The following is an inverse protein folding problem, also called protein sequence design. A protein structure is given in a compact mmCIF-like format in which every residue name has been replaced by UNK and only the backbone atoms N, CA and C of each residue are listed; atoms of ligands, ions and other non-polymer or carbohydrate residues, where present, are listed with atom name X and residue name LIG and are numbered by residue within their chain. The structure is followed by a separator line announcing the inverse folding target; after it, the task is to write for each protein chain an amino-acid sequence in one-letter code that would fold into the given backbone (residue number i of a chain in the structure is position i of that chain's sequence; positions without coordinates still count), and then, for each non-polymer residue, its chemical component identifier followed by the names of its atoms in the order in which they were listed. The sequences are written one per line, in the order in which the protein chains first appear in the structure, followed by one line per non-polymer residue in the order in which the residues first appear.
data_IF_079579123066
#
_entry.id   IF_079579123066
#
_cell.length_a   1.000
_cell.length_b   1.000
_cell.length_c   1.000
_cell.angle_alpha   90.00
_cell.angle_beta   90.00
_cell.angle_gamma   90.00
#
_symmetry.space_group_name_H-M   'P 1'
#
loop_
_entity.id
_entity.type
_entity.pdbx_description
1 polymer ?
#
# COMPACT_ATOMS: atom_id res chain seq x y z
N UNK A 1 -30.86 -0.45 5.09
CA UNK A 1 -30.38 1.32 3.62
C UNK A 1 -31.57 1.58 3.39
N UNK A 2 -32.73 0.67 2.69
CA UNK A 2 -33.95 1.50 2.15
C UNK A 2 -34.98 2.20 2.73
N UNK A 3 -35.03 1.81 4.16
CA UNK A 3 -35.80 2.66 5.44
C UNK A 3 -34.84 4.21 5.13
N UNK A 4 -33.74 4.17 5.45
CA UNK A 4 -32.55 5.40 5.87
C UNK A 4 -32.82 6.42 4.84
N UNK A 5 -32.80 6.05 3.40
CA UNK A 5 -32.78 6.76 2.10
C UNK A 5 -34.18 7.29 2.31
N UNK A 6 -35.44 6.63 3.14
CA UNK A 6 -36.70 7.33 2.97
C UNK A 6 -36.42 8.63 4.21
N UNK A 7 -35.80 8.26 4.83
CA UNK A 7 -35.54 9.58 6.01
C UNK A 7 -34.88 11.11 5.39
N UNK A 8 -33.72 10.67 4.72
CA UNK A 8 -33.16 11.23 3.92
C UNK A 8 -33.51 12.14 2.70
N UNK A 9 -34.64 11.46 1.48
CA UNK A 9 -34.70 11.92 0.85
C UNK A 9 -34.34 13.27 0.29
N UNK A 10 -35.14 14.53 1.10
CA UNK A 10 -34.55 15.80 0.43
C UNK A 10 -33.43 15.93 0.81
N UNK A 11 -32.30 16.05 1.23
CA UNK A 11 -31.08 16.15 0.99
C UNK A 11 -30.52 15.99 -0.20
N UNK A 12 -30.06 17.47 -0.68
CA UNK A 12 -28.88 17.58 -1.69
C UNK A 12 -27.77 16.59 -1.73
N UNK A 13 -27.46 16.27 -2.90
CA UNK A 13 -25.89 15.94 -2.53
C UNK A 13 -24.77 16.95 -2.26
N UNK A 14 -25.12 17.96 -2.75
CA UNK A 14 -24.06 19.35 -1.58
C UNK A 14 -24.28 19.46 -0.26
N UNK A 15 -25.44 19.37 -0.09
CA UNK A 15 -25.86 18.89 1.51
C UNK A 15 -25.49 17.88 2.47
N UNK A 16 -25.52 16.60 1.29
CA UNK A 16 -25.31 15.45 2.08
C UNK A 16 -24.05 15.41 2.55
N UNK A 17 -22.57 15.92 2.06
CA UNK A 17 -21.63 15.28 2.19
C UNK A 17 -20.71 16.03 3.90
N UNK A 18 -21.46 16.90 4.16
CA UNK A 18 -20.54 17.10 5.90
C UNK A 18 -22.03 16.74 6.72
N UNK A 19 -23.31 16.33 6.31
CA UNK A 19 -24.17 16.31 8.13
C UNK A 19 -24.16 15.18 8.54
N UNK A 20 -23.72 15.20 9.26
CA UNK A 20 -23.27 14.46 10.64
C UNK A 20 -24.36 13.31 10.83
N UNK A 21 -25.84 13.66 11.18
CA UNK A 21 -27.06 12.79 10.95
C UNK A 21 -26.78 11.84 10.20
N UNK A 22 -26.50 12.34 8.44
CA UNK A 22 -26.85 11.41 7.82
C UNK A 22 -25.25 10.23 7.12
N UNK A 23 -24.30 10.79 7.96
CA UNK A 23 -23.09 10.20 8.21
C UNK A 23 -23.18 9.28 9.27
N UNK A 24 -24.01 9.42 10.02
CA UNK A 24 -24.23 8.24 11.14
C UNK A 24 -25.50 7.63 11.24
N UNK A 25 -26.45 7.99 10.21
CA UNK A 25 -26.99 6.88 9.87
C UNK A 25 -26.78 5.47 8.77
N UNK A 26 -26.00 6.28 7.93
CA UNK A 26 -25.37 5.22 7.03
C UNK A 26 -24.06 4.64 7.56
N UNK A 27 -23.22 5.15 8.55
CA UNK A 27 -22.27 4.12 8.56
C UNK A 27 -23.08 2.96 10.05
N UNK A 28 -23.93 3.36 10.30
CA UNK A 28 -24.86 2.43 11.30
C UNK A 28 -25.62 1.12 10.79
N UNK A 29 -26.06 1.70 9.34
CA UNK A 29 -26.92 0.63 8.32
C UNK A 29 -25.82 -0.06 7.53
N UNK A 30 -24.60 0.78 7.47
CA UNK A 30 -23.40 -0.12 6.22
C UNK A 30 -22.59 -0.79 7.03
N UNK A 31 -23.05 -0.96 8.51
CA UNK A 31 -21.78 -1.39 9.14
C UNK A 31 -21.42 -3.18 9.03
N UNK A 32 -22.71 -3.72 8.56
CA UNK A 32 -22.54 -5.24 8.37
C UNK A 32 -21.71 -5.08 7.08
N UNK A 33 -22.32 -4.64 5.96
CA UNK A 33 -21.84 -4.57 4.68
C UNK A 33 -19.90 -4.03 4.70
N UNK A 34 -20.11 -2.86 5.24
CA UNK A 34 -18.63 -2.66 5.53
C UNK A 34 -17.49 -3.71 6.17
N UNK A 35 -17.99 -4.39 7.23
CA UNK A 35 -17.25 -5.35 7.96
C UNK A 35 -17.04 -6.59 6.91
N UNK A 36 -17.73 -7.17 6.00
CA UNK A 36 -17.91 -7.96 5.22
C UNK A 36 -17.40 -7.76 4.09
N UNK A 37 -17.17 -6.49 3.53
CA UNK A 37 -17.15 -6.32 2.25
C UNK A 37 -15.91 -5.30 1.78
N UNK A 38 -15.53 -4.25 3.05
CA UNK A 38 -14.32 -3.60 3.06
C UNK A 38 -13.27 -3.81 4.09
N UNK A 39 -13.86 -4.09 5.39
CA UNK A 39 -12.68 -3.94 6.31
C UNK A 39 -11.74 -5.58 5.87
N UNK A 40 -11.70 -6.78 5.25
CA UNK A 40 -10.55 -6.85 4.88
C UNK A 40 -9.71 -6.75 3.93
N UNK A 41 -10.14 -5.23 3.22
CA UNK A 41 -8.90 -5.06 2.73
C UNK A 41 -8.45 -3.80 3.28
N UNK A 42 -8.29 -3.66 4.47
CA UNK A 42 -7.92 -2.18 5.28
C UNK A 42 -6.71 -2.84 6.02
N UNK A 43 -6.12 -4.04 6.14
CA UNK A 43 -4.81 -4.15 6.80
C UNK A 43 -3.65 -3.44 6.58
N UNK A 44 -3.24 -3.60 5.02
CA UNK A 44 -2.15 -2.28 4.70
C UNK A 44 -2.15 -0.74 4.99
N UNK A 45 -3.52 -0.57 4.91
CA UNK A 45 -3.97 0.89 4.94
C UNK A 45 -4.08 1.01 6.55
N UNK A 46 -4.36 0.22 7.15
CA UNK A 46 -3.98 0.38 9.17
C UNK A 46 -2.50 0.41 9.36
N UNK A 47 -1.87 -0.47 8.85
CA UNK A 47 -0.39 -0.95 8.99
C UNK A 47 0.56 0.23 8.83
N UNK A 48 0.38 0.64 7.52
CA UNK A 48 1.66 1.30 6.86
C UNK A 48 0.60 2.95 6.61
N UNK A 49 -0.32 3.25 6.60
CA UNK A 49 -0.71 4.70 5.91
C UNK A 49 -0.98 4.60 4.55
N UNK A 50 -1.10 6.12 4.38
CA UNK A 50 -1.70 5.90 2.84
C UNK A 50 -0.16 5.96 1.80
N UNK A 51 0.03 5.61 0.76
CA UNK A 51 0.90 4.88 -0.16
C UNK A 51 1.25 5.80 -1.03
N UNK A 52 -0.02 6.74 -1.62
CA UNK A 52 -0.74 7.50 -2.68
C UNK A 52 -1.05 6.50 -3.49
N UNK A 53 -0.84 6.54 -4.83
CA UNK A 53 -0.76 5.81 -5.83
C UNK A 53 -0.96 4.24 -5.40
N UNK A 54 -0.74 3.15 -4.95
CA UNK A 54 -0.71 2.05 -4.91
C UNK A 54 -1.53 1.61 -3.28
N UNK A 55 -2.64 3.12 -3.10
CA UNK A 55 -3.23 2.75 -1.63
C UNK A 55 -3.84 1.47 -1.73
N UNK A 56 -5.15 1.60 -3.38
CA UNK A 56 -5.95 1.05 -3.20
C UNK A 56 -5.85 -0.18 -4.03
N UNK A 57 -4.09 -0.46 -4.41
CA UNK A 57 -4.02 -1.94 -4.86
C UNK A 57 -3.46 -2.94 -3.47
N UNK A 58 -2.75 -1.69 -2.64
CA UNK A 58 -2.49 -2.64 -0.90
C UNK A 58 -3.95 -3.05 -0.46
N UNK A 59 -5.12 -2.36 -0.89
CA UNK A 59 -6.39 -2.68 -0.16
C UNK A 59 -6.54 -3.99 -1.06
N UNK A 60 -6.56 -4.22 -2.66
CA UNK A 60 -6.67 -5.55 -3.16
C UNK A 60 -5.51 -6.52 -2.35
N UNK A 61 -4.47 -6.38 -2.17
CA UNK A 61 -3.77 -7.24 -1.27
C UNK A 61 -4.02 -7.81 0.11
N UNK A 62 -4.66 -6.77 0.63
CA UNK A 62 -5.03 -6.96 1.70
C UNK A 62 -6.29 -7.75 2.12
N UNK A 63 -7.28 -7.80 1.09
CA UNK A 63 -8.13 -8.78 1.07
C UNK A 63 -7.79 -10.05 0.33
N UNK A 64 -6.84 -10.03 -0.45
CA UNK A 64 -6.28 -11.58 -1.21
C UNK A 64 -6.19 -12.25 0.27
N UNK A 65 -5.31 -11.57 1.05
CA UNK A 65 -4.42 -12.46 2.45
C UNK A 65 -5.51 -12.77 3.28
N UNK A 66 -6.48 -12.10 3.22
CA UNK A 66 -7.36 -12.12 4.54
C UNK A 66 -8.67 -13.02 3.90
N UNK A 67 -8.42 -13.82 2.34
CA UNK A 67 -9.63 -15.09 2.16
C UNK A 67 -9.21 -16.20 2.03
N UNK A 68 -9.17 -17.30 1.94
CA UNK A 68 -8.83 -18.22 1.17
C UNK A 68 -9.24 -18.32 -0.27
N UNK A 69 -8.61 -19.08 -1.43
CA UNK A 69 -8.65 -19.30 -2.30
C UNK A 69 -10.07 -19.67 -2.62
N UNK A 70 -10.34 -20.80 -2.04
CA UNK A 70 -12.24 -21.44 -2.25
C UNK A 70 -13.13 -19.90 -2.18
N UNK A 71 -12.58 -19.10 -1.23
CA UNK A 71 -13.81 -17.96 -0.99
C UNK A 71 -13.12 -16.88 -1.83
N UNK A 72 -12.87 -16.43 -2.53
CA UNK A 72 -12.10 -15.41 -3.63
C UNK A 72 -12.38 -16.49 -4.83
N UNK A 73 -12.74 -17.30 -5.49
CA UNK A 73 -12.80 -18.07 -6.72
C UNK A 73 -14.38 -17.58 -7.10
N UNK A 74 -14.47 -16.58 -8.32
CA UNK A 74 -15.79 -16.00 -8.67
C UNK A 74 -15.89 -15.11 -7.99
N UNK A 75 -15.77 -14.87 -7.29
CA UNK A 75 -15.97 -13.46 -6.56
C UNK A 75 -16.04 -12.08 -7.40
N UNK A 76 -16.40 -11.27 -7.38
CA UNK A 76 -16.14 -9.85 -7.84
C UNK A 76 -16.26 -8.83 -7.15
N UNK A 77 -14.72 -8.26 -7.11
CA UNK A 77 -14.59 -6.60 -6.65
C UNK A 77 -14.88 -5.60 -7.27
N UNK A 78 -14.89 -4.53 -6.32
CA UNK A 78 -15.04 -3.16 -7.09
C UNK A 78 -14.10 -2.25 -6.64
N UNK A 79 -13.05 -1.95 -7.18
CA UNK A 79 -12.01 -0.60 -6.96
C UNK A 79 -12.46 0.57 -7.71
N UNK A 80 -12.30 1.68 -6.41
CA UNK A 80 -12.50 2.71 -6.44
C UNK A 80 -11.35 3.78 -6.13
N UNK A 81 -10.58 4.58 -7.10
CA UNK A 81 -9.54 4.81 -7.58
C UNK A 81 -9.73 6.56 -7.40
N UNK A 82 -8.94 6.82 -6.41
CA UNK A 82 -8.87 8.62 -6.79
C UNK A 82 -7.62 9.69 -6.33
N UNK A 83 -7.47 10.93 -7.18
CA UNK A 83 -6.39 11.16 -7.27
C UNK A 83 -6.88 13.07 -7.55
N UNK A 84 -6.52 13.68 -6.24
CA UNK A 84 -6.86 15.21 -6.15
C UNK A 84 -6.60 15.90 -7.24
N UNK A 85 -7.46 16.86 -7.80
CA UNK A 85 -6.85 17.76 -8.72
C UNK A 85 -8.47 17.92 -9.89
N UNK A 86 -9.06 16.94 -10.06
CA UNK A 86 -9.64 15.64 -9.94
C UNK A 86 -9.48 14.78 -11.12
N UNK A 87 -9.03 13.41 -10.91
CA UNK A 87 -9.59 12.30 -11.78
C UNK A 87 -9.45 10.93 -10.75
N UNK A 88 -10.51 10.36 -10.97
CA UNK A 88 -11.56 9.29 -10.59
C UNK A 88 -11.90 8.34 -11.67
N UNK A 89 -11.85 7.21 -10.90
CA UNK A 89 -12.42 5.39 -11.72
C UNK A 89 -12.52 4.77 -10.78
N UNK A 90 -13.61 4.34 -11.02
CA UNK A 90 -14.59 2.78 -10.68
C UNK A 90 -14.39 1.80 -11.54
N UNK A 91 -13.97 0.66 -11.32
CA UNK A 91 -13.80 -0.49 -12.08
C UNK A 91 -13.94 -1.79 -11.35
N UNK A 92 -14.10 -2.93 -11.58
CA UNK A 92 -14.52 -4.53 -11.55
C UNK A 92 -13.21 -5.33 -11.80
N UNK A 93 -13.03 -5.89 -10.93
CA UNK A 93 -12.38 -7.14 -11.41
C UNK A 93 -12.80 -8.53 -10.91
N UNK A 94 -12.75 -9.08 -11.45
CA UNK A 94 -13.33 -10.90 -11.26
C UNK A 94 -12.41 -12.32 -11.29
N UNK A 95 -12.50 -12.35 -9.58
CA UNK A 95 -11.47 -13.95 -9.54
C UNK A 95 -12.29 -14.74 -10.40
N UNK A 96 -11.24 -15.38 -11.24
CA UNK A 96 -11.73 -16.80 -12.37
C UNK A 96 -12.08 -17.53 -11.68
N UNK A 97 -12.78 -18.43 -11.69
CA UNK A 97 -13.06 -20.14 -11.62
C UNK A 97 -12.29 -20.89 -11.52
N UNK A 98 -11.72 -21.98 -10.86
CA UNK A 98 -10.23 -22.64 -11.42
C UNK A 98 -10.62 -24.19 -11.17
N UNK A 99 -11.13 -24.88 -12.27
CA UNK A 99 -11.28 -26.44 -11.84
C UNK A 99 -9.49 -26.79 -11.96
N UNK A 100 -9.67 -27.35 -10.41
CA UNK A 100 -8.40 -27.73 -9.79
C UNK A 100 -7.21 -28.66 -10.95
N UNK A 101 -5.96 -28.00 -10.62
CA UNK A 101 -4.13 -28.55 -10.93
C UNK A 101 -3.14 -27.12 -10.81
N UNK A 102 -3.99 -26.40 -11.67
CA UNK A 102 -2.71 -25.17 -10.70
C UNK A 102 -3.66 -23.84 -11.02
N UNK A 103 -3.72 -23.35 -9.50
CA UNK A 103 -4.41 -22.47 -9.58
C UNK A 103 -3.47 -20.70 -9.41
N UNK A 104 -3.98 -20.28 -10.57
CA UNK A 104 -2.94 -18.84 -10.56
C UNK A 104 -3.42 -18.13 -9.44
N UNK A 105 -4.44 -18.08 -9.01
CA UNK A 105 -4.85 -17.45 -7.63
C UNK A 105 -4.28 -17.83 -6.39
N UNK A 106 -3.81 -19.28 -6.35
CA UNK A 106 -2.96 -19.51 -4.99
C UNK A 106 -1.46 -18.85 -5.59
N UNK A 107 -1.04 -18.91 -6.65
CA UNK A 107 0.24 -18.36 -7.37
C UNK A 107 0.49 -16.78 -6.74
N UNK A 108 -1.25 -16.08 -7.10
CA UNK A 108 -0.73 -15.03 -6.79
C UNK A 108 -0.94 -14.64 -5.53
N UNK A 109 -1.60 -15.73 -4.82
CA UNK A 109 -1.72 -15.54 -3.10
C UNK A 109 -0.03 -15.97 -2.63
N UNK A 110 0.34 -17.08 -3.07
CA UNK A 110 1.46 -17.10 -2.74
C UNK A 110 2.56 -16.27 -2.77
N UNK A 111 2.63 -15.05 -3.68
CA UNK A 111 3.47 -14.25 -4.47
C UNK A 111 3.54 -13.08 -3.77
N UNK A 112 2.41 -12.94 -2.97
CA UNK A 112 1.86 -11.81 -1.97
C UNK A 112 1.89 -12.30 -0.41
N UNK A 113 1.90 -13.64 -0.22
CA UNK A 113 1.72 -14.13 1.43
C UNK A 113 3.06 -13.74 2.38
N UNK A 114 4.24 -12.92 2.05
CA UNK A 114 5.05 -13.05 2.45
C UNK A 114 4.53 -11.36 3.26
N UNK A 115 3.80 -10.23 3.20
CA UNK A 115 3.30 -9.32 3.29
C UNK A 115 3.16 -9.25 4.77
N UNK A 116 2.52 -10.08 5.35
CA UNK A 116 2.42 -9.80 6.89
C UNK A 116 3.64 -9.82 7.90
N UNK A 117 4.75 -11.02 7.48
CA UNK A 117 5.81 -11.47 7.84
C UNK A 117 6.33 -9.86 7.99
N UNK A 118 6.68 -8.96 6.88
CA UNK A 118 7.25 -7.96 6.32
C UNK A 118 6.55 -7.31 7.40
N UNK A 119 5.23 -6.98 7.64
CA UNK A 119 4.96 -5.82 8.47
C UNK A 119 5.46 -5.94 9.84
N UNK A 120 4.90 -7.31 10.58
CA UNK A 120 6.04 -7.36 11.88
C UNK A 120 7.85 -7.57 11.86
N UNK A 121 8.14 -7.36 10.74
CA UNK A 121 9.68 -7.02 10.88
C UNK A 121 9.92 -5.43 10.70
N UNK A 122 9.17 -4.62 10.56
CA UNK A 122 9.38 -3.20 10.55
C UNK A 122 9.88 -2.76 12.00
N UNK A 123 10.81 -1.86 12.50
CA UNK A 123 11.52 -1.20 13.30
C UNK A 123 10.70 -0.16 13.81
N UNK A 124 10.27 -0.22 14.95
CA UNK A 124 9.44 0.92 15.77
C UNK A 124 10.23 2.02 15.43
N UNK A 125 10.08 3.53 15.46
CA UNK A 125 10.74 4.52 15.62
C UNK A 125 10.29 5.66 16.65
N UNK A 126 10.90 5.96 17.60
CA UNK A 126 10.45 7.17 18.32
C UNK A 126 9.63 8.32 17.49
N UNK A 127 8.38 8.77 17.64
CA UNK A 127 7.92 10.25 17.27
C UNK A 127 8.89 11.49 17.03
N UNK A 128 9.90 11.21 17.83
CA UNK A 128 10.76 12.27 17.65
C UNK A 128 12.31 12.04 16.70
N UNK A 129 12.55 10.79 16.59
CA UNK A 129 12.99 10.30 15.42
C UNK A 129 12.85 10.21 14.02
N UNK A 130 11.46 10.56 14.12
CA UNK A 130 10.71 10.15 12.84
C UNK A 130 10.74 11.73 12.72
N UNK A 131 10.51 12.79 13.17
CA UNK A 131 10.57 14.18 13.43
C UNK A 131 11.78 14.43 12.72
N UNK A 132 12.87 13.82 13.10
CA UNK A 132 14.02 14.17 12.78
C UNK A 132 14.31 14.00 11.40
N UNK A 133 13.66 12.64 10.79
CA UNK A 133 13.78 11.93 9.50
C UNK A 133 13.09 12.97 8.72
N UNK A 134 12.01 13.53 8.88
CA UNK A 134 11.27 14.30 8.30
C UNK A 134 11.95 15.95 7.82
N UNK A 135 12.65 16.25 9.39
CA UNK A 135 13.23 17.53 8.83
C UNK A 135 14.38 17.44 7.84
N UNK A 136 15.12 16.16 7.80
CA UNK A 136 16.02 15.74 7.13
C UNK A 136 15.40 15.60 5.72
N UNK A 137 14.57 15.28 5.39
CA UNK A 137 13.94 14.91 3.95
C UNK A 137 13.71 16.46 3.27
N UNK A 138 12.90 17.43 4.13
CA UNK A 138 13.10 18.64 3.55
C UNK A 138 14.18 19.37 3.09
N UNK A 139 14.81 19.47 4.03
CA UNK A 139 16.16 20.08 4.04
C UNK A 139 17.09 19.53 2.77
N UNK A 140 16.82 18.21 2.63
CA UNK A 140 17.51 17.31 1.77
C UNK A 140 16.70 17.36 -0.33
N UNK A 141 15.94 17.89 0.24
CA UNK A 141 14.81 17.30 -1.15
C UNK A 141 15.22 17.92 -2.23
N UNK A 142 15.96 19.23 -2.53
CA UNK A 142 16.60 19.71 -3.76
C UNK A 142 17.63 20.30 -3.91
N UNK A 143 18.88 18.98 -2.48
CA UNK A 143 20.11 18.93 -2.65
C UNK A 143 20.86 18.37 -3.76
N UNK A 144 22.07 19.32 -3.81
CA UNK A 144 22.74 18.35 -4.97
C UNK A 144 24.16 19.49 -4.91
N UNK A 145 25.25 18.52 -4.99
CA UNK A 145 25.80 17.14 -4.63
C UNK A 145 25.04 16.87 -3.11
N UNK A 146 25.01 15.63 -2.77
CA UNK A 146 24.36 14.77 -1.40
C UNK A 146 24.75 13.28 -1.77
N UNK A 147 24.90 13.16 -0.70
CA UNK A 147 25.32 11.78 0.27
C UNK A 147 24.24 11.39 1.02
N UNK A 148 22.99 10.84 0.75
CA UNK A 148 22.61 10.13 2.10
C UNK A 148 23.07 9.61 3.23
N UNK A 149 22.45 10.09 4.28
CA UNK A 149 23.44 9.74 5.84
C UNK A 149 22.79 8.86 6.94
N UNK A 150 21.72 8.35 6.63
CA UNK A 150 20.71 7.34 7.23
C UNK A 150 21.44 6.20 6.90
N UNK A 151 21.39 4.97 8.08
CA UNK A 151 21.99 4.00 8.13
C UNK A 151 21.47 2.81 6.78
N UNK A 152 21.39 2.04 6.39
CA UNK A 152 21.04 1.01 5.08
C UNK A 152 20.64 -0.41 6.20
N UNK A 153 20.95 -0.50 7.34
CA UNK A 153 20.72 -1.80 8.51
C UNK A 153 19.63 -2.01 8.33
N UNK A 154 18.69 -1.53 8.32
CA UNK A 154 17.06 -1.85 8.61
C UNK A 154 16.37 -2.08 7.12
N UNK A 155 16.87 -1.51 5.90
CA UNK A 155 16.71 -2.03 4.76
C UNK A 155 16.60 -3.19 4.53
N UNK A 156 15.16 -3.77 4.19
CA UNK A 156 15.34 -5.28 3.57
C UNK A 156 16.16 -5.99 3.07
N UNK A 157 16.55 -7.09 2.77
CA UNK A 157 17.48 -7.74 1.51
C UNK A 157 17.22 -7.47 -0.02
N UNK A 158 17.80 -7.02 -0.73
CA UNK A 158 17.24 -6.89 -2.10
C UNK A 158 16.63 -5.33 -2.27
N UNK A 159 16.51 -4.90 -1.00
CA UNK A 159 16.20 -2.66 -1.78
C UNK A 159 16.82 -2.34 -2.16
N UNK A 160 17.00 -1.82 -3.53
CA UNK A 160 17.86 -0.67 -3.97
C UNK A 160 17.48 1.13 -2.99
N UNK A 161 18.57 1.35 -2.57
CA UNK A 161 18.68 2.87 -1.64
C UNK A 161 19.55 3.47 -2.87
N UNK A 162 19.20 5.04 -2.90
CA UNK A 162 20.15 5.94 -3.16
C UNK A 162 21.65 5.80 -2.11
N UNK A 163 22.38 6.25 -3.16
CA UNK A 163 24.09 6.42 -2.45
C UNK A 163 24.37 7.76 -2.81
N UNK A 164 23.97 8.71 -4.11
CA UNK A 164 24.68 9.66 -4.06
C UNK A 164 23.89 10.26 -5.17
N UNK A 165 23.86 11.62 -5.11
CA UNK A 165 23.17 12.52 -5.60
C UNK A 165 24.49 13.62 -6.41
N UNK A 166 24.35 13.70 -8.00
CA UNK A 166 26.02 14.29 -8.04
C UNK A 166 25.21 15.94 -8.78
N UNK A 167 26.47 16.88 -8.50
CA UNK A 167 26.23 18.21 -9.35
C UNK A 167 25.68 18.60 -10.38
N UNK A 168 25.35 17.40 -11.20
CA UNK A 168 24.14 17.64 -12.21
C UNK A 168 23.31 16.87 -11.82
N UNK A 169 22.46 16.47 -10.76
CA UNK A 169 21.36 15.90 -10.17
C UNK A 169 21.16 14.39 -10.79
N UNK A 170 22.33 13.64 -11.06
CA UNK A 170 22.27 12.29 -11.55
C UNK A 170 22.51 11.58 -10.15
N UNK A 171 21.11 10.86 -9.64
CA UNK A 171 21.31 9.74 -8.81
C UNK A 171 22.04 8.41 -8.90
N UNK A 172 22.97 7.89 -7.90
CA UNK A 172 23.22 6.28 -8.20
C UNK A 172 22.53 5.75 -7.25
N UNK A 173 22.58 4.15 -7.46
CA UNK A 173 21.96 3.46 -7.06
C UNK A 173 22.60 1.70 -6.43
N UNK A 174 22.75 1.38 -5.55
CA UNK A 174 23.03 0.14 -4.95
C UNK A 174 21.26 -0.95 -4.66
N UNK A 175 22.08 -2.10 -4.32
CA UNK A 175 20.97 -2.76 -3.54
C UNK A 175 21.46 -3.65 -2.58
N UNK A 176 20.87 -4.11 -1.23
CA UNK A 176 21.36 -4.13 -0.72
C UNK A 176 21.05 -5.54 -0.68
N UNK A 177 22.87 -6.20 -0.49
CA UNK A 177 22.62 -7.36 -0.82
C UNK A 177 21.24 -8.98 -0.06
N UNK A 178 21.08 -9.92 -1.09
CA UNK A 178 20.16 -10.68 -1.01
C UNK A 178 21.14 -11.46 -0.28
N UNK A 179 20.49 -12.13 1.18
CA UNK A 179 21.50 -13.27 2.04
C UNK A 179 21.06 -14.15 1.24
N UNK A 180 21.86 -14.78 0.69
CA UNK A 180 21.56 -16.48 0.23
C UNK A 180 21.50 -17.30 1.41
N UNK A 181 20.84 -17.99 1.75
CA UNK A 181 20.80 -18.80 2.52
C UNK A 181 21.60 -18.92 3.74
N UNK A 182 22.09 -18.36 4.73
CA UNK A 182 22.60 -18.05 5.27
C UNK A 182 24.29 -17.62 5.49
N UNK A 183 24.84 -17.81 4.40
CA UNK A 183 25.93 -16.96 4.38
C UNK A 183 26.44 -16.13 3.91
N UNK A 184 27.89 -15.21 4.28
CA UNK A 184 28.19 -14.04 3.84
C UNK A 184 29.01 -14.23 2.42
N UNK A 185 28.01 -13.46 1.16
CA UNK A 185 29.14 -13.40 0.02
C UNK A 185 29.45 -11.79 -0.13
N UNK A 186 30.75 -11.62 -0.08
CA UNK A 186 31.75 -10.66 -0.58
C UNK A 186 30.76 -9.64 -1.76
N UNK A 187 31.41 -8.05 -1.62
CA UNK A 187 31.42 -7.00 -2.04
C UNK A 187 30.95 -7.44 -3.20
N UNK A 188 30.12 -7.34 -4.71
CA UNK A 188 29.67 -6.75 -5.82
C UNK A 188 29.08 -5.84 -6.03
N UNK A 189 29.96 -4.61 -6.12
CA UNK A 189 29.29 -3.53 -6.65
C UNK A 189 28.81 -3.36 -7.91
N UNK A 190 27.67 -3.97 -7.76
CA UNK A 190 26.81 -3.48 -9.13
C UNK A 190 26.15 -1.93 -9.39
N UNK A 191 26.42 -1.08 -9.97
CA UNK A 191 26.04 0.28 -10.36
C UNK A 191 24.68 -0.06 -11.30
N UNK A 192 23.91 0.16 -11.10
CA UNK A 192 22.30 0.70 -11.71
C UNK A 192 22.58 1.86 -12.09
N UNK A 193 23.42 2.59 -13.48
CA UNK A 193 22.91 3.61 -13.74
C UNK A 193 21.20 3.82 -14.32
N UNK A 194 20.85 4.94 -13.85
CA UNK A 194 19.24 5.06 -14.38
C UNK A 194 19.38 5.18 -15.25
N UNK A 195 18.64 4.74 -16.18
CA UNK A 195 17.65 4.45 -17.42
C UNK A 195 16.47 6.06 -17.52
N UNK A 196 17.09 7.12 -18.39
CA UNK A 196 16.24 8.75 -18.91
C UNK A 196 16.71 9.92 -18.15
#
# INVERSE_FOLDING_TARGET
MKIIISFHRDVTPENSIFNKDLEKDFMSSSKDLFEKKTKPSLLLANQVGNMYTPSVYGGLVSYILSHTTEELQGKKIVLFSYGSGLASAMFSLHFTKEDKMTSALQQLKDNVSHVKSYLEKRTNCSPETFSQMMKLREETHNSAPYTPVQSTDHLFPGTWYLTEIDSKHRRTYQRKQTVPNGNICEEETQVAKGIR
#
